data_IF_736980330681
#
_entry.id   IF_736980330681
#
_cell.length_a   1.000
_cell.length_b   1.000
_cell.length_c   1.000
_cell.angle_alpha   90.00
_cell.angle_beta   90.00
_cell.angle_gamma   90.00
#
_symmetry.space_group_name_H-M   'P 1'
#
loop_
_entity.id
_entity.type
_entity.pdbx_description
1 polymer ?
#
# COMPACT_ATOMS: atom_id res chain seq x y z
N UNK A 1 -24.19 52.05 -51.94
CA UNK A 1 -24.28 53.44 -50.85
C UNK A 1 -24.33 52.61 -49.60
N UNK A 2 -23.27 52.93 -49.20
CA UNK A 2 -23.16 52.52 -47.32
C UNK A 2 -24.41 52.45 -46.80
N UNK A 3 -24.30 51.24 -45.59
CA UNK A 3 -23.81 51.25 -44.33
C UNK A 3 -23.04 49.95 -43.62
N UNK A 4 -22.20 49.85 -43.62
CA UNK A 4 -20.93 48.75 -42.89
C UNK A 4 -21.50 49.51 -40.99
N UNK A 5 -22.45 48.53 -40.41
CA UNK A 5 -22.57 48.34 -38.56
C UNK A 5 -21.44 47.57 -38.08
N UNK A 6 -20.87 48.67 -37.72
CA UNK A 6 -19.94 48.16 -36.54
C UNK A 6 -19.93 47.19 -35.14
N UNK A 7 -19.48 46.24 -35.34
CA UNK A 7 -19.65 45.52 -33.39
C UNK A 7 -18.13 45.40 -33.66
N UNK A 8 -16.70 45.55 -32.72
CA UNK A 8 -15.89 45.65 -31.47
C UNK A 8 -16.67 45.10 -30.52
N UNK A 9 -16.50 43.35 -30.41
CA UNK A 9 -16.67 42.47 -28.95
C UNK A 9 -14.77 42.72 -28.83
N UNK A 10 -14.41 43.20 -27.64
CA UNK A 10 -12.86 42.42 -27.35
C UNK A 10 -12.79 41.46 -26.06
N UNK A 11 -12.27 40.12 -26.64
CA UNK A 11 -12.54 39.14 -25.56
C UNK A 11 -11.54 38.93 -24.79
N UNK A 12 -11.80 40.28 -23.11
CA UNK A 12 -11.12 39.72 -22.41
C UNK A 12 -11.42 40.49 -21.11
N UNK A 13 -12.84 39.99 -19.97
CA UNK A 13 -11.98 39.79 -18.87
C UNK A 13 -12.95 38.27 -17.91
N UNK A 14 -12.63 37.64 -18.89
CA UNK A 14 -13.93 36.23 -17.62
C UNK A 14 -13.26 34.93 -17.80
N UNK A 15 -11.46 35.14 -18.08
CA UNK A 15 -10.73 33.93 -17.34
C UNK A 15 -9.91 34.33 -15.75
N UNK A 16 -10.45 35.10 -14.74
CA UNK A 16 -10.04 35.83 -13.50
C UNK A 16 -11.22 35.14 -12.65
N UNK A 17 -12.21 35.19 -12.94
CA UNK A 17 -13.07 34.75 -11.92
C UNK A 17 -13.64 32.54 -11.49
N UNK A 18 -13.28 32.45 -12.76
CA UNK A 18 -13.08 30.79 -12.85
C UNK A 18 -11.98 30.13 -12.14
N UNK A 19 -10.67 30.88 -11.68
CA UNK A 19 -9.80 30.15 -11.04
C UNK A 19 -10.06 30.03 -9.24
N UNK A 20 -10.78 31.09 -8.76
CA UNK A 20 -11.16 31.02 -7.35
C UNK A 20 -11.83 30.17 -6.81
N UNK A 21 -13.09 29.61 -7.68
CA UNK A 21 -13.79 28.62 -7.21
C UNK A 21 -13.16 27.27 -7.68
N UNK A 22 -12.57 26.63 -8.25
CA UNK A 22 -11.60 25.38 -8.08
C UNK A 22 -10.96 25.14 -7.19
N UNK A 23 -10.11 26.17 -6.29
CA UNK A 23 -9.45 26.43 -5.30
C UNK A 23 -10.17 25.85 -4.15
N UNK A 24 -11.69 25.74 -3.97
CA UNK A 24 -12.41 25.76 -2.92
C UNK A 24 -13.28 23.93 -2.81
N UNK A 25 -13.46 23.41 -4.26
CA UNK A 25 -13.43 22.06 -4.60
C UNK A 25 -12.35 20.90 -4.34
N UNK A 26 -10.83 21.42 -4.16
CA UNK A 26 -10.19 20.48 -3.42
C UNK A 26 -9.35 20.35 -1.99
N UNK A 27 -10.40 20.62 -1.41
CA UNK A 27 -10.64 20.47 -0.18
C UNK A 27 -11.02 19.18 0.42
N UNK A 28 -10.01 17.69 0.09
CA UNK A 28 -10.05 17.08 0.75
C UNK A 28 -11.92 16.34 1.57
N UNK A 29 -12.33 15.67 0.70
CA UNK A 29 -13.04 14.60 1.46
C UNK A 29 -12.09 13.67 2.06
N UNK A 30 -12.06 14.06 3.49
CA UNK A 30 -11.82 13.35 4.48
C UNK A 30 -11.98 11.31 3.77
N UNK A 31 -10.67 10.43 3.63
CA UNK A 31 -11.36 9.36 3.54
C UNK A 31 -11.15 8.95 5.15
N UNK A 32 -12.40 8.49 5.92
CA UNK A 32 -12.22 8.17 7.15
C UNK A 32 -11.12 7.38 7.38
N UNK A 33 -9.84 8.01 8.50
CA UNK A 33 -8.98 6.99 8.85
C UNK A 33 -9.22 6.10 9.39
N UNK A 34 -9.02 4.91 8.19
CA UNK A 34 -9.41 2.99 8.67
C UNK A 34 -7.58 3.11 9.63
N UNK A 35 -7.62 3.74 10.75
CA UNK A 35 -6.68 3.24 12.11
C UNK A 35 -7.47 3.67 13.21
N UNK A 36 -6.77 3.19 13.98
CA UNK A 36 -7.47 2.74 15.44
C UNK A 36 -6.83 3.37 16.45
N UNK A 37 -5.41 3.46 16.32
CA UNK A 37 -4.03 4.72 17.36
C UNK A 37 -4.22 5.48 17.01
N UNK A 38 -4.05 5.93 15.31
CA UNK A 38 -3.48 7.04 14.53
C UNK A 38 -5.12 8.10 15.07
N UNK A 39 -5.67 7.76 15.37
CA UNK A 39 -6.76 9.13 16.02
C UNK A 39 -6.31 9.53 17.22
N UNK A 40 -5.62 8.74 18.02
CA UNK A 40 -5.18 9.35 19.70
C UNK A 40 -3.72 9.82 19.68
N UNK A 41 -2.95 9.32 18.19
CA UNK A 41 -0.96 9.42 18.73
C UNK A 41 -1.30 9.69 17.07
N UNK A 42 -0.48 10.72 17.00
CA UNK A 42 0.09 10.90 14.90
C UNK A 42 1.54 10.24 15.06
N UNK A 43 2.41 10.58 16.10
CA UNK A 43 4.04 9.98 15.92
C UNK A 43 4.30 8.96 17.17
N UNK A 44 5.46 7.63 17.04
CA UNK A 44 5.78 6.87 17.84
C UNK A 44 6.29 7.95 19.25
N UNK A 45 6.40 9.41 18.68
CA UNK A 45 7.21 9.75 20.03
C UNK A 45 5.85 10.13 20.72
N UNK A 46 4.58 10.45 20.57
CA UNK A 46 3.64 11.04 21.16
C UNK A 46 2.79 10.07 21.96
N UNK A 47 3.12 8.54 21.57
CA UNK A 47 2.36 7.19 22.05
C UNK A 47 3.40 6.47 22.98
N UNK A 48 2.96 6.37 24.07
CA UNK A 48 4.23 5.95 25.58
C UNK A 48 4.06 4.54 25.25
N UNK A 49 5.65 4.07 25.86
CA UNK A 49 5.36 2.60 25.40
C UNK A 49 4.62 1.31 26.14
N UNK A 50 3.94 2.16 27.63
CA UNK A 50 3.23 1.47 28.64
C UNK A 50 1.76 0.83 28.11
N UNK A 51 1.29 2.18 27.20
CA UNK A 51 0.06 2.04 26.24
C UNK A 51 0.18 1.44 24.99
N UNK A 52 1.27 0.49 24.63
CA UNK A 52 1.94 0.35 23.24
C UNK A 52 1.29 -1.66 22.98
N UNK A 53 0.77 -1.46 22.25
CA UNK A 53 0.63 -2.95 22.00
C UNK A 53 2.23 -3.42 22.18
N UNK A 54 2.21 -4.64 22.15
CA UNK A 54 3.43 -5.44 22.17
C UNK A 54 4.20 -5.34 20.59
N UNK A 55 3.38 -5.35 19.78
CA UNK A 55 4.01 -5.12 18.14
C UNK A 55 4.55 -4.19 17.82
N UNK A 56 4.07 -3.00 18.22
CA UNK A 56 4.68 -1.72 17.96
C UNK A 56 5.71 -1.61 19.13
N UNK A 57 6.35 -2.42 19.89
CA UNK A 57 7.39 -2.25 21.00
C UNK A 57 8.98 -2.67 19.81
N UNK A 58 9.56 -1.88 19.56
CA UNK A 58 10.91 -2.10 18.76
C UNK A 58 12.22 -2.87 19.73
N UNK A 59 12.40 -3.92 18.82
CA UNK A 59 12.81 -5.10 19.39
C UNK A 59 14.54 -5.27 18.87
N UNK A 60 15.58 -4.59 20.01
CA UNK A 60 16.99 -4.60 20.11
C UNK A 60 17.93 -5.92 19.46
N UNK A 61 17.31 -7.08 20.34
CA UNK A 61 18.35 -7.84 20.02
C UNK A 61 17.46 -8.82 19.01
N UNK A 62 17.27 -8.62 17.90
CA UNK A 62 16.87 -9.81 16.91
C UNK A 62 18.26 -10.49 16.34
N UNK A 63 18.08 -12.10 16.03
CA UNK A 63 19.27 -12.46 15.99
C UNK A 63 19.15 -13.04 14.38
N UNK A 64 19.34 -12.03 13.12
CA UNK A 64 19.07 -12.30 11.69
C UNK A 64 19.79 -13.82 11.35
N UNK A 65 19.10 -14.63 10.54
CA UNK A 65 19.71 -15.35 9.61
C UNK A 65 20.75 -15.54 8.96
N UNK A 66 21.62 -16.14 9.25
CA UNK A 66 23.04 -16.36 8.09
C UNK A 66 23.44 -15.65 6.82
N UNK A 67 23.91 -14.87 6.46
CA UNK A 67 23.57 -14.16 5.12
C UNK A 67 22.26 -13.21 4.91
N UNK A 68 21.40 -12.93 5.65
CA UNK A 68 20.32 -12.01 5.44
C UNK A 68 21.01 -10.44 5.21
N UNK A 69 22.01 -10.12 6.06
CA UNK A 69 22.74 -8.87 6.33
C UNK A 69 24.37 -9.04 6.50
N UNK A 70 25.04 -8.22 6.06
CA UNK A 70 26.45 -8.04 6.05
C UNK A 70 26.72 -7.00 7.16
N UNK A 71 27.58 -5.70 6.90
CA UNK A 71 27.77 -4.47 7.57
C UNK A 71 27.30 -3.41 6.89
N UNK A 72 25.98 -3.80 6.47
CA UNK A 72 25.06 -2.24 5.87
C UNK A 72 23.53 -1.96 6.92
N UNK A 73 23.47 -1.03 6.66
CA UNK A 73 22.29 -0.22 7.18
C UNK A 73 21.08 -1.40 7.16
N UNK A 74 20.38 -2.03 8.06
CA UNK A 74 19.14 -2.55 8.12
C UNK A 74 18.46 -2.55 7.34
N UNK A 75 17.73 -1.44 8.11
CA UNK A 75 16.45 -0.62 7.49
C UNK A 75 16.33 0.00 6.22
N UNK A 76 17.54 0.37 5.14
CA UNK A 76 17.99 0.67 4.13
C UNK A 76 17.94 -0.64 3.07
N UNK A 77 18.79 -1.70 4.38
CA UNK A 77 18.36 -2.75 2.88
C UNK A 77 17.20 -3.51 2.62
N UNK A 78 16.72 -3.73 4.32
CA UNK A 78 15.37 -4.37 4.08
C UNK A 78 14.17 -3.37 3.16
N UNK A 79 14.32 -2.29 3.13
CA UNK A 79 13.76 -1.11 2.29
C UNK A 79 13.70 -1.61 0.87
N UNK A 80 15.11 -1.42 0.40
CA UNK A 80 15.42 -1.66 -0.67
C UNK A 80 14.87 -3.08 -1.33
N UNK A 81 15.25 -4.01 -0.28
CA UNK A 81 14.51 -5.17 -0.71
C UNK A 81 13.26 -5.47 -0.99
N UNK A 82 12.39 -5.36 0.24
CA UNK A 82 11.20 -4.70 -0.08
C UNK A 82 10.62 -3.93 -1.09
N UNK A 83 10.70 -2.73 -0.96
CA UNK A 83 10.94 -1.04 -2.42
C UNK A 83 11.00 -2.50 -3.82
N UNK A 84 11.83 -3.21 -3.71
CA UNK A 84 12.41 -3.77 -5.40
C UNK A 84 10.87 -5.06 -5.41
N UNK A 85 11.30 -5.84 -4.67
CA UNK A 85 9.99 -6.75 -4.67
C UNK A 85 8.55 -6.69 -4.76
N UNK A 86 8.04 -5.72 -3.53
CA UNK A 86 6.66 -5.81 -3.54
C UNK A 86 6.20 -4.52 -4.47
N UNK A 87 7.06 -3.34 -4.46
CA UNK A 87 6.80 -2.36 -5.79
C UNK A 87 7.27 -2.15 -7.18
N UNK A 88 8.27 -2.61 -7.16
CA UNK A 88 8.75 -2.24 -8.45
C UNK A 88 8.26 -3.69 -9.31
N UNK A 89 8.50 -4.67 -8.64
CA UNK A 89 8.57 -6.46 -9.31
C UNK A 89 7.25 -6.87 -8.96
N UNK A 90 6.13 -6.11 -8.37
CA UNK A 90 4.86 -7.03 -8.45
C UNK A 90 4.53 -7.63 -9.48
N UNK A 91 4.84 -7.60 -10.43
CA UNK A 91 4.30 -8.69 -11.79
C UNK A 91 5.14 -9.65 -12.07
N UNK A 92 6.10 -9.96 -10.79
CA UNK A 92 6.69 -11.42 -10.71
C UNK A 92 6.96 -11.96 -9.98
N UNK A 93 6.11 -11.50 -8.48
CA UNK A 93 6.22 -12.01 -7.49
C UNK A 93 5.86 -13.51 -7.76
N UNK A 94 4.77 -14.02 -8.82
CA UNK A 94 4.64 -15.96 -8.57
C UNK A 94 5.39 -16.38 -9.72
N UNK A 95 6.08 -15.80 -10.25
CA UNK A 95 6.99 -16.02 -10.96
C UNK A 95 8.67 -17.00 -10.33
N UNK A 96 8.83 -16.09 -8.87
CA UNK A 96 9.83 -16.26 -8.23
C UNK A 96 9.19 -16.45 -6.48
N UNK A 97 8.52 -17.76 -6.17
CA UNK A 97 7.90 -17.42 -4.69
C UNK A 97 9.42 -17.61 -3.87
N UNK A 98 10.38 -18.37 -3.99
CA UNK A 98 11.28 -18.00 -2.69
C UNK A 98 12.17 -16.84 -2.82
N UNK A 99 12.23 -16.40 -3.96
CA UNK A 99 12.66 -14.42 -3.11
C UNK A 99 11.32 -13.75 -2.85
N UNK A 100 10.36 -14.06 -3.37
CA UNK A 100 9.35 -13.51 -2.69
C UNK A 100 9.05 -13.63 -1.30
N UNK A 101 8.98 -14.60 -0.67
CA UNK A 101 9.22 -15.49 0.53
C UNK A 101 10.36 -14.93 1.48
N UNK A 102 11.05 -14.81 0.43
CA UNK A 102 13.04 -14.17 1.40
C UNK A 102 12.62 -12.49 2.01
N UNK A 103 11.27 -11.81 0.81
CA UNK A 103 11.13 -10.36 0.98
C UNK A 103 10.54 -10.25 2.06
N UNK A 104 9.89 -11.22 2.14
CA UNK A 104 8.71 -10.93 3.28
C UNK A 104 9.39 -11.18 4.77
N UNK A 105 10.53 -11.84 5.14
CA UNK A 105 11.62 -11.46 5.92
C UNK A 105 12.18 -10.61 6.06
N UNK A 106 12.58 -9.70 4.53
CA UNK A 106 13.12 -8.69 4.60
C UNK A 106 11.91 -7.12 5.24
N UNK A 107 10.75 -7.79 5.00
CA UNK A 107 9.87 -6.76 5.48
C UNK A 107 9.52 -6.64 7.00
N UNK A 108 9.59 -7.78 7.81
CA UNK A 108 9.53 -7.87 9.21
C UNK A 108 10.67 -6.98 9.76
N UNK A 109 11.55 -7.22 9.11
CA UNK A 109 12.82 -6.26 9.78
C UNK A 109 13.00 -4.97 9.46
N UNK A 110 12.12 -4.63 8.54
CA UNK A 110 11.55 -3.47 7.87
C UNK A 110 10.83 -2.56 8.47
N UNK A 111 9.74 -3.49 8.98
CA UNK A 111 8.89 -2.84 10.00
C UNK A 111 9.14 -2.54 11.87
N UNK A 112 10.05 -3.66 12.10
CA UNK A 112 10.96 -3.26 13.55
C UNK A 112 11.66 -1.91 13.32
N UNK A 113 12.60 -2.27 12.23
CA UNK A 113 13.40 -0.69 12.13
C UNK A 113 12.74 0.58 12.07
N UNK A 114 11.64 0.44 11.58
CA UNK A 114 10.27 2.00 11.81
C UNK A 114 10.16 1.94 13.25
N UNK A 115 10.12 1.20 14.07
CA UNK A 115 9.60 1.52 15.20
C UNK A 115 10.82 2.14 15.88
N UNK A 116 12.37 1.88 15.58
CA UNK A 116 13.25 2.57 16.36
C UNK A 116 12.97 3.82 16.10
N UNK A 117 12.71 4.51 14.92
CA UNK A 117 12.19 5.78 14.40
C UNK A 117 11.20 6.34 14.99
N UNK A 118 11.59 7.19 16.07
CA UNK A 118 10.28 8.28 17.15
C UNK A 118 9.10 8.94 16.01
N UNK A 119 10.13 9.60 15.16
CA UNK A 119 9.28 10.13 14.26
C UNK A 119 8.41 9.68 13.46
N UNK A 120 8.36 8.41 13.07
CA UNK A 120 7.30 7.34 12.60
C UNK A 120 5.95 7.95 12.79
N UNK A 121 5.47 8.02 11.61
CA UNK A 121 3.74 8.34 11.86
C UNK A 121 2.99 6.96 12.00
N UNK A 122 2.27 6.95 13.12
CA UNK A 122 1.48 5.74 13.49
C UNK A 122 0.35 5.07 12.78
N UNK A 123 -0.34 6.05 11.96
CA UNK A 123 -1.16 5.75 11.01
C UNK A 123 -0.28 4.56 9.56
N UNK A 124 1.07 5.03 9.75
CA UNK A 124 1.70 4.37 8.36
C UNK A 124 2.19 3.34 8.92
N UNK A 125 2.73 3.16 10.33
CA UNK A 125 2.63 1.44 10.78
C UNK A 125 1.56 0.69 10.97
N UNK A 126 0.55 1.01 11.48
CA UNK A 126 -0.73 0.56 11.15
C UNK A 126 -1.30 0.05 9.53
N UNK A 127 -0.99 1.28 8.79
CA UNK A 127 -1.01 0.35 7.42
C UNK A 127 -0.05 -0.86 7.11
N UNK A 128 1.20 -0.62 7.67
CA UNK A 128 1.95 -2.03 7.33
C UNK A 128 1.64 -2.87 8.20
N UNK A 129 1.42 -2.50 9.47
CA UNK A 129 0.33 -4.09 10.42
C UNK A 129 -0.26 -4.70 9.54
N UNK A 130 -1.24 -4.22 8.48
CA UNK A 130 -2.18 -5.20 7.57
C UNK A 130 -1.34 -5.83 7.15
N UNK A 131 -0.48 -5.25 6.21
CA UNK A 131 0.54 -6.04 5.43
C UNK A 131 1.50 -7.39 6.03
N UNK A 132 1.84 -6.62 7.12
CA UNK A 132 2.55 -7.80 8.11
C UNK A 132 1.88 -9.21 8.53
N UNK A 133 0.42 -9.23 8.65
CA UNK A 133 -0.41 -9.73 9.41
C UNK A 133 -0.44 -10.66 8.20
N UNK A 134 -0.80 -10.44 7.03
CA UNK A 134 -1.39 -10.88 5.82
C UNK A 134 -0.39 -11.81 5.21
N UNK A 135 0.84 -11.64 5.16
CA UNK A 135 1.85 -12.37 4.98
C UNK A 135 2.23 -13.22 6.06
N UNK A 136 2.21 -13.01 7.70
CA UNK A 136 2.48 -14.21 8.66
C UNK A 136 1.21 -15.20 8.27
N UNK A 137 0.05 -14.15 8.11
CA UNK A 137 -1.15 -15.57 7.74
C UNK A 137 -0.82 -16.31 6.64
N UNK A 138 -0.22 -16.28 5.74
CA UNK A 138 0.34 -17.02 4.43
C UNK A 138 1.32 -17.65 4.61
N UNK A 139 2.18 -17.97 5.64
CA UNK A 139 2.62 -18.96 5.92
C UNK A 139 1.87 -19.88 7.32
N UNK A 140 0.66 -19.61 7.95
CA UNK A 140 0.11 -19.80 9.18
C UNK A 140 1.10 -19.83 10.47
N UNK A 141 1.80 -18.37 10.56
CA UNK A 141 2.62 -17.82 11.42
C UNK A 141 1.81 -16.77 12.17
N UNK A 142 1.57 -17.67 13.44
CA UNK A 142 1.01 -16.94 14.57
C UNK A 142 0.95 -15.16 14.94
N UNK A 143 -0.08 -14.25 14.83
CA UNK A 143 -0.34 -12.89 15.06
C UNK A 143 0.97 -12.18 16.32
N UNK A 144 1.09 -13.57 17.21
CA UNK A 144 1.82 -13.49 18.25
C UNK A 144 3.04 -13.73 18.29
N UNK A 145 3.72 -14.22 17.03
CA UNK A 145 4.75 -15.12 17.14
C UNK A 145 5.93 -14.34 16.72
N UNK A 146 7.10 -14.17 17.55
CA UNK A 146 8.12 -13.05 17.83
C UNK A 146 8.94 -12.83 16.14
N UNK A 147 8.91 -11.03 16.25
CA UNK A 147 9.85 -10.86 14.50
C UNK A 147 10.58 -11.88 14.17
N UNK A 148 11.26 -12.01 15.46
CA UNK A 148 12.77 -13.43 14.79
C UNK A 148 12.75 -14.53 14.61
N UNK A 149 11.44 -15.18 15.15
CA UNK A 149 10.62 -16.11 14.63
C UNK A 149 10.11 -16.37 13.23
N UNK A 150 9.25 -15.15 13.07
CA UNK A 150 8.86 -14.96 11.56
C UNK A 150 9.70 -14.62 10.71
N UNK A 151 11.01 -13.91 10.87
CA UNK A 151 12.51 -13.91 9.85
C UNK A 151 12.97 -15.08 9.50
N UNK A 152 13.23 -16.16 10.96
CA UNK A 152 13.54 -17.06 10.43
C UNK A 152 12.91 -17.86 9.55
N UNK A 153 11.48 -18.24 9.76
CA UNK A 153 10.31 -18.76 8.94
C UNK A 153 10.66 -18.35 7.80
N UNK A 154 9.92 -16.69 7.33
CA UNK A 154 10.09 -16.29 6.10
C UNK A 154 11.38 -16.57 5.29
N UNK A 155 13.04 -16.51 5.89
CA UNK A 155 14.06 -16.54 5.24
C UNK A 155 14.06 -17.80 5.05
N UNK A 156 14.24 -18.91 5.67
CA UNK A 156 14.61 -20.36 5.69
C UNK A 156 13.78 -21.14 4.52
N UNK A 157 12.26 -20.46 4.43
CA UNK A 157 11.33 -21.22 3.73
C UNK A 157 11.65 -20.62 2.16
N UNK A 158 11.76 -19.49 2.46
CA UNK A 158 12.29 -18.85 0.82
C UNK A 158 13.41 -19.13 0.72
N UNK A 159 14.78 -19.67 1.11
CA UNK A 159 16.07 -20.01 1.04
C UNK A 159 15.96 -21.33 0.07
N UNK A 160 15.25 -22.25 0.82
CA UNK A 160 15.07 -23.68 0.56
C UNK A 160 13.77 -23.67 -0.74
N UNK A 161 12.27 -22.85 -1.18
CA UNK A 161 12.41 -22.45 -2.34
C UNK A 161 13.11 -22.37 -3.64
N UNK A 162 14.02 -21.27 -2.90
CA UNK A 162 15.14 -20.97 -4.42
C UNK A 162 16.01 -22.13 -4.58
N UNK A 163 15.95 -22.61 -4.09
CA UNK A 163 17.29 -23.90 -4.22
C UNK A 163 16.48 -25.26 -4.76
N UNK A 164 15.26 -25.23 -4.32
CA UNK A 164 14.40 -26.36 -4.78
C UNK A 164 14.07 -26.53 -6.82
N UNK A 165 14.29 -27.23 -7.02
CA UNK A 165 13.95 -27.40 -8.55
C UNK A 165 12.12 -27.46 -8.72
N UNK A 166 12.07 -26.31 -9.99
CA UNK A 166 10.46 -26.12 -10.20
C UNK A 166 9.92 -27.53 -11.12
N UNK A 167 9.48 -27.97 -10.46
CA UNK A 167 8.22 -29.27 -11.11
C UNK A 167 7.22 -28.25 -11.53
N UNK A 168 6.87 -28.48 -13.08
CA UNK A 168 5.87 -27.70 -13.37
C UNK A 168 4.63 -29.10 -13.16
N UNK A 169 3.82 -28.32 -11.75
CA UNK A 169 2.54 -29.14 -11.64
C UNK A 169 1.46 -28.82 -12.83
N UNK A 170 0.97 -29.81 -13.51
CA UNK A 170 -0.22 -29.38 -14.40
C UNK A 170 -1.50 -28.94 -13.43
N UNK A 171 -1.35 -27.26 -13.60
CA UNK A 171 -2.71 -26.85 -12.85
C UNK A 171 -3.79 -27.59 -12.84
N UNK A 172 -4.54 -27.85 -12.03
CA UNK A 172 -6.05 -28.41 -12.41
C UNK A 172 -7.15 -27.50 -13.40
N UNK A 173 -7.54 -28.09 -14.14
CA UNK A 173 -8.63 -27.54 -15.15
C UNK A 173 -9.54 -26.36 -14.40
N UNK A 174 -10.06 -26.49 -13.12
CA UNK A 174 -11.05 -25.87 -12.76
C UNK A 174 -10.10 -24.58 -11.91
N UNK A 175 -9.08 -25.24 -11.56
CA UNK A 175 -8.69 -23.73 -11.10
C UNK A 175 -8.09 -22.97 -12.20
N UNK A 176 -7.81 -23.13 -13.85
CA UNK A 176 -7.83 -22.40 -14.69
C UNK A 176 -9.17 -21.74 -14.80
N UNK A 177 -10.81 -21.97 -14.82
CA UNK A 177 -11.96 -21.63 -15.40
C UNK A 177 -12.38 -20.45 -13.83
N UNK A 178 -11.68 -20.51 -12.37
CA UNK A 178 -12.33 -19.93 -11.64
C UNK A 178 -10.94 -19.00 -11.63
N UNK A 179 -9.86 -19.01 -11.95
CA UNK A 179 -8.83 -17.72 -12.43
C UNK A 179 -9.37 -16.74 -13.21
N UNK A 180 -10.37 -17.39 -14.60
CA UNK A 180 -10.41 -16.59 -15.92
C UNK A 180 -12.06 -15.80 -15.09
N UNK A 181 -12.57 -16.82 -14.95
CA UNK A 181 -14.41 -16.18 -14.06
C UNK A 181 -13.99 -14.78 -12.97
N UNK A 182 -12.85 -15.19 -12.17
CA UNK A 182 -12.18 -14.27 -10.97
C UNK A 182 -11.83 -12.44 -11.97
N UNK A 183 -10.96 -13.15 -12.65
CA UNK A 183 -10.42 -12.03 -13.43
C UNK A 183 -11.64 -10.94 -14.46
N UNK A 184 -12.06 -11.79 -15.06
CA UNK A 184 -13.73 -11.15 -15.36
C UNK A 184 -14.66 -10.36 -14.40
N UNK A 185 -14.65 -11.14 -13.08
CA UNK A 185 -15.37 -10.26 -12.46
C UNK A 185 -14.52 -8.86 -12.08
N UNK A 186 -13.63 -8.88 -11.63
CA UNK A 186 -12.62 -7.77 -11.43
C UNK A 186 -12.40 -6.92 -11.93
N UNK A 187 -12.56 -7.00 -14.16
CA UNK A 187 -12.83 -6.47 -14.78
C UNK A 187 -14.38 -5.40 -14.73
N UNK A 188 -15.61 -6.38 -14.54
CA UNK A 188 -16.59 -5.62 -14.62
C UNK A 188 -16.68 -4.32 -13.38
N UNK A 189 -16.21 -5.14 -11.44
CA UNK A 189 -16.36 -4.41 -10.67
C UNK A 189 -15.45 -3.42 -10.81
N UNK A 190 -14.28 -3.15 -11.71
CA UNK A 190 -13.85 -1.68 -11.77
C UNK A 190 -14.68 -0.71 -12.93
N UNK A 191 -14.86 -1.67 -13.97
CA UNK A 191 -15.41 -0.77 -15.05
C UNK A 191 -16.85 -0.11 -14.30
N UNK A 192 -17.70 -1.13 -13.54
CA UNK A 192 -19.03 -0.52 -12.57
C UNK A 192 -18.59 0.95 -11.56
N UNK A 193 -17.33 0.58 -10.72
CA UNK A 193 -16.50 1.33 -10.01
C UNK A 193 -16.76 2.96 -10.73
N UNK A 194 -15.83 3.02 -12.06
CA UNK A 194 -15.61 3.91 -12.94
C UNK A 194 -16.89 4.88 -12.91
N UNK A 195 -18.35 3.98 -13.66
CA UNK A 195 -19.30 4.52 -14.18
C UNK A 195 -19.71 4.97 -12.47
N UNK A 196 -20.39 4.83 -11.41
CA UNK A 196 -20.62 5.00 -9.95
C UNK A 196 -19.86 6.71 -9.97
N UNK A 197 -19.10 6.12 -9.80
CA UNK A 197 -17.82 7.87 -9.58
C UNK A 197 -18.77 8.41 -10.69
N UNK A 198 -18.42 8.62 -12.09
CA UNK A 198 -18.70 9.47 -12.99
C UNK A 198 -20.03 10.08 -13.17
N UNK A 199 -21.31 8.97 -12.56
CA UNK A 199 -22.18 9.27 -12.02
C UNK A 199 -23.09 9.90 -10.88
N UNK A 200 -21.98 10.23 -9.85
CA UNK A 200 -21.65 11.00 -8.15
C UNK A 200 -21.45 12.10 -8.66
N UNK A 201 -20.44 12.06 -9.18
CA UNK A 201 -19.77 13.51 -10.00
C UNK A 201 -20.34 14.46 -10.59
N UNK A 202 -21.41 13.69 -11.54
CA UNK A 202 -22.35 14.32 -12.58
C UNK A 202 -23.66 14.85 -11.84
N UNK A 203 -23.77 14.01 -10.61
CA UNK A 203 -24.83 14.93 -9.56
C UNK A 203 -24.22 15.65 -9.11
N UNK A 204 -23.03 15.81 -8.37
CA UNK A 204 -22.93 16.92 -7.77
C UNK A 204 -22.40 17.90 -8.55
N UNK A 205 -22.36 18.09 -9.51
CA UNK A 205 -21.99 19.12 -10.69
C UNK A 205 -23.55 19.69 -11.19
N UNK A 206 -24.39 18.97 -10.63
CA UNK A 206 -26.11 19.60 -11.37
C UNK A 206 -26.59 20.28 -9.90
N UNK A 207 -26.35 19.26 -9.08
CA UNK A 207 -26.72 20.10 -7.41
C UNK A 207 -26.03 21.63 -7.52
N UNK A 208 -24.88 21.35 -7.62
CA UNK A 208 -23.98 22.57 -7.94
C UNK A 208 -24.23 23.91 -8.83
N UNK A 209 -25.29 23.50 -9.51
CA UNK A 209 -25.76 24.69 -10.60
C UNK A 209 -27.19 25.25 -10.29
N UNK A 210 -27.91 24.45 -9.68
CA UNK A 210 -28.88 24.37 -8.35
C UNK A 210 -29.36 25.36 -7.59
N UNK A 211 -28.11 25.59 -6.81
CA UNK A 211 -27.86 26.94 -5.98
C UNK A 211 -27.02 27.92 -6.52
#
# INVERSE_FOLDING_TARGET
>A
MIIKLKYFINPWPITLTISFLFTQILNAAEEEKDCTYCLQFETLLDWPIDKRPSIFIYQEDIKYPKGMFGDENKLKRAGEKVGNRFVKKKKSLGKKPGPMIMDMGYFEVLFNEMLNNKTTKVEKLEKLLKVRSAFRQSLNISASASPEEAILKFYSLGKMMRSAKKKKQKVDKDLLLRKEALEQLKSKIATTKKAIKVSETAKKVEEAKTK
#
